data_IF_834166232538
#
_entry.id   IF_834166232538
#
_cell.length_a   1.000
_cell.length_b   1.000
_cell.length_c   1.000
_cell.angle_alpha   90.00
_cell.angle_beta   90.00
_cell.angle_gamma   90.00
#
_symmetry.space_group_name_H-M   'P 1'
#
loop_
_entity.id
_entity.type
_entity.pdbx_description
1 polymer ?
#
# COMPACT_ATOMS: atom_id res chain seq x y z
N UNK A 1 -0.22 -14.61 6.01
CA UNK A 1 -1.79 -14.13 5.32
C UNK A 1 -2.90 -14.38 5.81
N UNK A 2 -3.01 -15.78 5.87
CA UNK A 2 -4.46 -16.52 6.57
C UNK A 2 -4.35 -15.88 8.00
N UNK A 3 -3.42 -15.08 8.45
CA UNK A 3 -4.17 -14.59 10.14
C UNK A 3 -4.10 -12.92 9.85
N UNK A 4 -4.29 -12.91 8.63
CA UNK A 4 -4.99 -11.13 8.42
C UNK A 4 -6.41 -11.31 8.45
N UNK A 5 -7.30 -11.10 9.26
CA UNK A 5 -8.33 -10.68 9.26
C UNK A 5 -9.59 -10.40 8.08
N UNK A 6 -8.75 -9.23 7.48
CA UNK A 6 -9.55 -8.58 6.18
C UNK A 6 -9.63 -9.19 5.16
N UNK A 7 -8.47 -10.78 4.91
CA UNK A 7 -8.41 -11.32 3.89
C UNK A 7 -9.26 -12.57 3.91
N UNK A 8 -10.83 -12.99 3.28
CA UNK A 8 -11.31 -13.84 3.42
C UNK A 8 -10.88 -15.17 2.96
N UNK A 9 -10.75 -16.27 3.89
CA UNK A 9 -10.45 -17.67 3.56
C UNK A 9 -11.46 -18.58 2.49
N UNK A 10 -12.64 -17.87 2.68
CA UNK A 10 -13.64 -18.16 0.82
C UNK A 10 -13.91 -17.13 0.70
N UNK A 11 -13.96 -17.17 -1.35
CA UNK A 11 -14.68 -16.46 -1.77
C UNK A 11 -16.05 -16.77 -1.85
N UNK A 12 -17.20 -15.95 -1.31
CA UNK A 12 -18.56 -15.88 -1.58
C UNK A 12 -18.33 -16.11 -2.68
N UNK A 13 -19.85 -16.51 -3.60
CA UNK A 13 -20.52 -17.09 -4.32
C UNK A 13 -21.80 -15.87 -4.53
N UNK A 14 -21.65 -14.62 -5.44
CA UNK A 14 -22.64 -13.69 -5.83
C UNK A 14 -23.41 -14.04 -7.02
N UNK A 15 -24.53 -13.37 -7.51
CA UNK A 15 -25.64 -13.60 -8.32
C UNK A 15 -24.79 -13.31 -9.70
N UNK A 16 -23.88 -12.62 -9.70
CA UNK A 16 -23.50 -12.07 -10.96
C UNK A 16 -21.77 -12.15 -11.40
N UNK A 17 -21.48 -13.41 -10.38
CA UNK A 17 -19.71 -13.92 -10.92
C UNK A 17 -19.76 -15.11 -10.06
N UNK A 18 -19.51 -16.43 -10.71
CA UNK A 18 -19.08 -17.19 -10.51
C UNK A 18 -17.89 -17.17 -10.19
N UNK A 19 -17.60 -18.05 -9.06
CA UNK A 19 -15.73 -18.15 -8.23
C UNK A 19 -15.20 -18.82 -9.71
N UNK A 20 -13.83 -17.97 -9.92
CA UNK A 20 -12.84 -18.58 -10.36
C UNK A 20 -12.04 -20.33 -10.18
N UNK A 21 -11.53 -20.71 -11.27
CA UNK A 21 -11.29 -21.97 -10.95
C UNK A 21 -10.10 -21.87 -9.96
N UNK A 22 -9.18 -20.25 -10.50
CA UNK A 22 -7.80 -19.98 -9.90
C UNK A 22 -8.15 -18.76 -10.35
N UNK A 23 -7.48 -18.10 -9.26
CA UNK A 23 -7.42 -16.84 -9.28
C UNK A 23 -6.36 -16.19 -8.37
N UNK A 24 -5.08 -15.35 -8.74
CA UNK A 24 -4.05 -14.65 -8.23
C UNK A 24 -4.35 -13.06 -7.98
N UNK A 25 -4.82 -12.82 -6.73
CA UNK A 25 -5.28 -11.18 -6.56
C UNK A 25 -4.05 -10.63 -5.45
N UNK A 26 -3.68 -9.58 -6.40
CA UNK A 26 -2.37 -8.70 -6.03
C UNK A 26 -3.10 -7.51 -4.85
N UNK A 27 -2.08 -7.60 -3.97
CA UNK A 27 -2.42 -5.98 -2.90
C UNK A 27 -1.52 -5.95 -1.99
N UNK A 28 -1.64 -4.56 -1.35
CA UNK A 28 -1.05 -4.11 -0.07
C UNK A 28 -1.05 -4.73 1.24
N UNK A 29 -0.45 -5.09 2.28
CA UNK A 29 -0.87 -5.08 3.45
C UNK A 29 -0.39 -4.12 4.57
N UNK A 30 -1.04 -3.19 4.68
CA UNK A 30 -1.05 -2.13 5.67
C UNK A 30 -1.37 -1.79 7.44
N UNK A 31 -0.61 -0.51 7.60
CA UNK A 31 -1.32 -0.56 9.57
C UNK A 31 -1.53 0.63 9.19
N UNK A 32 -3.32 1.31 9.27
CA UNK A 32 -3.66 2.79 10.00
C UNK A 32 -3.16 3.47 10.79
N UNK A 33 -2.86 4.47 10.29
CA UNK A 33 -1.93 5.64 11.10
C UNK A 33 -2.97 5.53 12.58
N UNK A 34 -3.71 5.07 13.02
CA UNK A 34 -4.63 4.83 14.45
C UNK A 34 -4.34 3.77 14.75
N UNK A 35 -4.25 2.69 14.26
CA UNK A 35 -3.34 1.30 15.07
C UNK A 35 -2.00 1.65 15.06
N UNK A 36 -1.64 1.70 14.01
CA UNK A 36 0.39 2.43 14.36
C UNK A 36 0.58 3.11 15.54
N UNK A 37 -0.05 3.85 15.82
CA UNK A 37 0.02 4.70 17.41
C UNK A 37 0.06 3.90 18.36
N UNK A 38 -1.56 3.12 18.30
CA UNK A 38 -1.26 2.43 18.86
C UNK A 38 -0.56 1.19 19.72
N UNK A 39 -0.16 0.71 18.38
CA UNK A 39 1.08 -0.50 18.19
C UNK A 39 2.29 0.30 19.06
N UNK A 40 2.57 0.97 18.60
CA UNK A 40 3.95 1.78 18.99
C UNK A 40 3.36 2.14 20.68
N UNK A 41 2.49 2.41 21.39
CA UNK A 41 1.82 2.81 22.46
C UNK A 41 2.01 1.58 23.59
N UNK A 42 1.37 0.53 22.73
CA UNK A 42 1.91 -0.82 24.01
C UNK A 42 3.25 -0.87 23.96
N UNK A 43 3.75 -0.88 22.92
CA UNK A 43 4.85 -1.37 22.75
C UNK A 43 6.44 -0.70 23.28
N UNK A 44 5.86 0.54 23.87
CA UNK A 44 6.25 1.90 24.81
C UNK A 44 6.61 0.96 25.87
N UNK A 45 5.25 0.56 26.40
CA UNK A 45 4.70 -0.12 28.03
C UNK A 45 5.38 -0.91 28.28
N UNK A 46 5.69 -2.04 27.55
CA UNK A 46 5.95 -3.32 27.08
C UNK A 46 7.73 -3.22 27.15
N UNK A 47 8.21 -2.27 27.03
CA UNK A 47 9.57 -1.65 26.71
C UNK A 47 10.41 -2.49 25.74
N UNK A 48 9.19 -3.15 24.58
CA UNK A 48 9.87 -3.39 23.35
C UNK A 48 9.52 -2.50 21.80
N UNK A 49 10.36 -3.24 20.83
CA UNK A 49 11.11 -2.33 19.92
C UNK A 49 10.14 -1.69 19.42
N UNK A 50 9.84 -0.13 19.28
CA UNK A 50 8.95 0.88 18.53
C UNK A 50 9.64 0.76 17.03
N UNK A 51 8.24 0.98 16.20
CA UNK A 51 8.43 0.78 14.84
C UNK A 51 8.68 2.17 14.73
N UNK A 52 9.52 2.79 13.68
CA UNK A 52 9.80 4.27 12.65
C UNK A 52 8.36 4.53 12.29
N UNK A 53 7.74 3.84 11.22
CA UNK A 53 6.69 4.46 10.54
C UNK A 53 5.63 3.10 10.06
N UNK A 54 4.46 3.12 9.75
CA UNK A 54 3.70 2.25 9.54
C UNK A 54 4.08 0.94 8.36
N UNK A 55 4.63 1.43 7.52
CA UNK A 55 5.29 0.72 6.43
C UNK A 55 6.24 -0.37 7.09
N UNK A 56 7.02 0.46 8.01
CA UNK A 56 7.87 -0.81 8.49
C UNK A 56 7.42 -1.75 9.72
N UNK A 57 6.06 -1.08 10.41
CA UNK A 57 5.29 -1.83 11.24
C UNK A 57 4.61 -3.12 10.20
N UNK A 58 4.48 -2.72 9.00
CA UNK A 58 3.41 -3.87 8.37
C UNK A 58 4.62 -4.75 8.03
N UNK A 59 5.58 -4.44 7.37
CA UNK A 59 6.28 -5.22 7.07
C UNK A 59 6.74 -6.20 7.98
N UNK A 60 7.47 -5.47 9.23
CA UNK A 60 7.97 -6.54 10.20
C UNK A 60 7.18 -7.15 11.02
N UNK A 61 5.70 -6.93 10.96
CA UNK A 61 4.76 -7.96 11.46
C UNK A 61 4.42 -8.83 10.54
N UNK A 62 4.73 -8.80 9.14
CA UNK A 62 4.83 -9.84 8.53
C UNK A 62 5.76 -10.77 8.02
N UNK A 63 6.99 -10.80 8.47
CA UNK A 63 7.73 -11.19 8.36
C UNK A 63 7.93 -12.41 9.47
N UNK A 64 7.24 -12.20 10.45
CA UNK A 64 7.73 -13.14 11.59
C UNK A 64 7.49 -14.51 11.56
N UNK A 65 8.30 -15.15 12.39
CA UNK A 65 8.17 -16.58 11.52
C UNK A 65 7.23 -17.18 12.58
N UNK A 66 6.66 -16.94 13.80
CA UNK A 66 5.79 -17.20 14.34
C UNK A 66 4.63 -16.51 13.95
N UNK A 67 3.53 -17.16 13.34
CA UNK A 67 2.30 -16.97 12.66
C UNK A 67 1.19 -15.91 13.84
N UNK A 68 1.50 -16.63 15.08
CA UNK A 68 0.60 -16.29 16.59
C UNK A 68 1.04 -14.63 16.63
N UNK A 69 2.03 -14.09 16.52
CA UNK A 69 2.95 -12.96 16.55
C UNK A 69 1.81 -12.24 15.26
N UNK A 70 2.25 -12.16 13.77
CA UNK A 70 1.43 -11.79 13.61
C UNK A 70 -0.25 -11.83 13.22
N UNK A 71 -0.59 -12.75 13.84
CA UNK A 71 -2.26 -12.17 14.18
C UNK A 71 -2.78 -11.57 15.15
N UNK A 72 -1.85 -11.26 16.10
CA UNK A 72 -1.79 -10.09 17.34
C UNK A 72 -2.25 -8.95 16.50
N UNK A 73 -1.12 -8.65 15.06
CA UNK A 73 -1.10 -7.46 14.80
C UNK A 73 -1.72 -7.12 14.14
N UNK A 74 -2.48 -5.29 13.87
CA UNK A 74 -3.69 -4.67 13.55
C UNK A 74 -3.27 -4.85 11.90
N UNK A 75 -3.18 -5.84 11.22
CA UNK A 75 -2.54 -5.64 9.56
C UNK A 75 -4.11 -5.35 8.71
N UNK A 76 -3.99 -4.75 8.06
CA UNK A 76 -4.98 -4.40 6.78
C UNK A 76 -4.35 -5.13 5.11
N UNK A 77 -5.61 -5.47 4.48
CA UNK A 77 -5.65 -5.90 3.27
C UNK A 77 -6.20 -4.77 2.17
N UNK A 78 -5.39 -4.04 1.38
CA UNK A 78 -6.33 -3.91 -0.28
C UNK A 78 -5.94 -4.51 -1.76
N UNK A 79 -6.68 -4.83 -2.14
CA UNK A 79 -6.50 -5.39 -3.06
C UNK A 79 -6.66 -4.55 -4.36
N UNK A 80 -5.38 -4.90 -5.30
CA UNK A 80 -5.39 -3.43 -6.61
C UNK A 80 -5.28 -3.83 -8.12
N UNK A 81 -5.24 -5.00 -7.93
CA UNK A 81 -4.46 -5.64 -9.11
C UNK A 81 -5.03 -7.47 -9.34
N UNK A 82 -4.81 -7.80 -10.41
CA UNK A 82 -4.86 -9.24 -10.75
C UNK A 82 -3.88 -9.95 -11.81
N UNK A 83 -3.83 -10.97 -11.27
CA UNK A 83 -2.42 -11.76 -11.67
C UNK A 83 -2.93 -13.01 -12.37
N UNK A 84 -2.95 -14.06 -12.72
CA UNK A 84 -3.58 -15.20 -13.47
C UNK A 84 -4.33 -15.04 -12.78
N UNK A 85 -5.80 -15.63 -13.67
CA UNK A 85 -6.90 -16.00 -13.41
C UNK A 85 -7.44 -17.25 -14.55
N UNK A 86 -8.89 -18.71 -13.94
CA UNK A 86 -8.86 -19.51 -14.99
C UNK A 86 -10.58 -19.16 -14.16
N UNK A 87 -11.14 -19.84 -15.50
CA UNK A 87 -12.57 -19.56 -15.28
C UNK A 87 -13.36 -18.09 -15.23
N UNK A 88 -12.58 -17.04 -15.35
CA UNK A 88 -13.67 -15.90 -15.58
C UNK A 88 -12.25 -15.05 -16.47
N UNK A 89 -13.15 -14.92 -17.11
CA UNK A 89 -12.56 -13.65 -18.62
C UNK A 89 -13.28 -12.28 -17.84
N UNK A 90 -12.56 -11.41 -16.86
CA UNK A 90 -12.50 -9.59 -16.63
C UNK A 90 -11.97 -8.77 -18.16
N UNK A 91 -13.30 -8.59 -18.63
CA UNK A 91 -12.86 -7.37 -19.50
C UNK A 91 -12.25 -5.74 -19.38
N UNK A 92 -12.27 -5.47 -17.58
CA UNK A 92 -11.63 -4.48 -17.30
C UNK A 92 -11.27 -4.20 -15.68
N UNK A 93 -10.59 -3.49 -15.35
CA UNK A 93 -10.25 -3.36 -13.92
C UNK A 93 -11.85 -3.01 -13.01
N UNK A 94 -12.74 -2.27 -13.98
CA UNK A 94 -14.27 -1.70 -13.24
C UNK A 94 -14.89 -3.34 -12.62
N UNK A 95 -15.01 -4.51 -13.70
CA UNK A 95 -15.74 -5.35 -13.41
C UNK A 95 -14.68 -6.37 -12.35
N UNK A 96 -13.28 -6.31 -12.38
CA UNK A 96 -12.38 -6.90 -11.45
C UNK A 96 -12.85 -6.26 -10.48
N UNK A 97 -12.79 -5.30 -10.07
CA UNK A 97 -13.00 -4.51 -8.14
C UNK A 97 -14.68 -5.10 -7.99
N UNK A 98 -15.74 -5.14 -9.08
CA UNK A 98 -17.05 -5.22 -8.79
C UNK A 98 -17.19 -6.34 -8.12
N UNK A 99 -16.40 -7.42 -9.01
CA UNK A 99 -16.24 -9.55 -8.56
C UNK A 99 -15.52 -9.26 -6.66
N UNK A 100 -14.51 -8.37 -6.62
CA UNK A 100 -13.83 -8.22 -5.52
C UNK A 100 -14.57 -7.85 -4.42
N UNK A 101 -15.42 -7.11 -4.85
CA UNK A 101 -16.68 -6.53 -3.73
C UNK A 101 -17.62 -7.37 -3.71
N UNK A 102 -18.11 -8.05 -4.59
CA UNK A 102 -19.08 -8.79 -4.28
C UNK A 102 -18.63 -9.95 -3.73
N UNK A 103 -17.45 -10.19 -3.58
CA UNK A 103 -16.30 -11.54 -3.19
C UNK A 103 -15.68 -11.14 -1.37
N UNK A 104 -15.90 -10.09 -0.80
CA UNK A 104 -15.81 -9.50 0.30
C UNK A 104 -14.57 -9.37 0.24
N UNK A 105 -13.27 -9.07 -1.34
CA UNK A 105 -12.45 -8.63 -0.63
C UNK A 105 -12.13 -7.18 -0.85
N UNK A 106 -11.27 -6.72 0.10
CA UNK A 106 -11.16 -5.20 0.64
C UNK A 106 -10.00 -4.87 -0.77
N UNK A 107 -11.09 -3.56 -1.41
CA UNK A 107 -10.80 -2.83 -1.94
C UNK A 107 -10.45 -1.06 -1.58
N UNK A 108 -9.60 -0.40 -2.45
CA UNK A 108 -9.03 1.09 -1.85
C UNK A 108 -10.63 1.71 -2.19
N UNK A 109 -11.43 2.33 -1.22
CA UNK A 109 -12.93 2.95 -1.22
C UNK A 109 -12.28 4.24 -2.37
N UNK A 110 -11.27 5.07 -2.52
CA UNK A 110 -11.01 6.18 -2.88
C UNK A 110 -10.39 5.72 -4.56
N UNK A 111 -10.60 4.25 -5.25
CA UNK A 111 -10.67 4.30 -6.17
C UNK A 111 -11.68 4.44 -7.38
N UNK A 112 -11.48 5.23 -8.25
CA UNK A 112 -12.23 5.85 -8.94
C UNK A 112 -12.39 5.86 -10.91
N UNK A 113 -13.09 5.70 -11.83
CA UNK A 113 -12.99 5.72 -12.46
C UNK A 113 -13.48 7.11 -13.54
N UNK A 114 -12.55 7.75 -14.92
CA UNK A 114 -12.92 8.66 -14.89
C UNK A 114 -12.36 8.39 -16.68
N UNK A 115 -13.27 9.74 -17.58
CA UNK A 115 -13.12 9.27 -18.93
C UNK A 115 -11.89 10.69 -19.94
N UNK A 116 -11.33 11.21 -18.99
CA UNK A 116 -10.52 12.49 -19.04
C UNK A 116 -9.49 12.36 -18.72
N UNK A 117 -8.05 12.79 -19.10
CA UNK A 117 -7.03 13.29 -18.01
C UNK A 117 -6.99 14.66 -17.02
N UNK A 118 -7.67 15.33 -17.79
CA UNK A 118 -8.31 16.44 -16.65
C UNK A 118 -9.00 15.95 -15.52
N UNK A 119 -9.83 14.94 -15.22
CA UNK A 119 -10.76 14.83 -14.54
C UNK A 119 -10.06 14.01 -13.30
N UNK A 120 -8.87 13.19 -13.68
CA UNK A 120 -7.91 12.34 -13.39
C UNK A 120 -6.88 13.39 -12.46
N UNK A 121 -6.24 14.34 -13.05
CA UNK A 121 -5.71 15.73 -12.25
C UNK A 121 -6.37 16.00 -11.61
N UNK A 122 -8.01 16.56 -11.41
CA UNK A 122 -8.81 16.64 -10.93
C UNK A 122 -8.97 16.14 -9.53
N UNK A 123 -8.52 15.08 -9.49
CA UNK A 123 -8.90 13.77 -8.96
C UNK A 123 -7.62 14.04 -8.01
N UNK A 124 -6.70 13.94 -8.54
CA UNK A 124 -5.35 13.72 -7.88
C UNK A 124 -5.00 15.08 -6.77
N UNK A 125 -5.60 15.83 -7.24
CA UNK A 125 -5.49 17.52 -6.38
C UNK A 125 -6.70 17.12 -5.27
N UNK A 126 -7.59 16.43 -5.76
CA UNK A 126 -8.63 16.57 -4.03
C UNK A 126 -8.05 15.47 -3.31
N UNK A 127 -7.10 14.63 -3.78
CA UNK A 127 -6.08 13.43 -3.45
C UNK A 127 -5.11 13.89 -2.39
N UNK A 128 -4.56 14.73 -2.88
CA UNK A 128 -3.23 15.52 -1.91
C UNK A 128 -4.16 16.47 -1.07
N UNK A 129 -5.37 17.31 -1.24
CA UNK A 129 -5.56 17.27 -0.16
C UNK A 129 -6.49 17.19 0.21
N UNK A 130 -6.91 16.16 0.49
CA UNK A 130 -7.14 15.16 1.85
C UNK A 130 -6.20 14.42 2.54
N UNK A 131 -4.83 14.44 1.90
CA UNK A 131 -4.05 13.26 2.07
C UNK A 131 -4.20 13.19 3.61
N UNK A 132 -4.14 14.07 4.69
CA UNK A 132 -3.95 13.65 6.07
C UNK A 132 -4.94 12.95 6.94
N UNK A 133 -6.10 13.31 6.16
CA UNK A 133 -7.96 13.02 6.81
C UNK A 133 -7.51 11.32 5.85
N UNK A 134 -6.56 10.82 4.99
CA UNK A 134 -6.47 9.39 4.79
C UNK A 134 -5.91 8.26 6.17
N UNK A 135 -6.98 7.52 6.32
CA UNK A 135 -6.55 6.71 7.78
C UNK A 135 -4.94 6.02 7.42
N UNK A 136 -4.67 5.77 6.39
CA UNK A 136 -3.34 5.39 6.08
C UNK A 136 -1.97 5.71 5.40
N UNK A 137 -0.75 6.13 5.61
CA UNK A 137 0.02 6.59 4.37
C UNK A 137 0.02 6.19 2.82
N UNK A 138 0.10 7.34 2.20
CA UNK A 138 0.19 7.33 1.52
C UNK A 138 1.26 8.13 0.25
N UNK A 139 1.84 7.77 -0.74
CA UNK A 139 3.08 8.78 -1.53
C UNK A 139 2.42 8.51 -2.83
N UNK A 140 1.82 8.51 -3.22
CA UNK A 140 1.12 8.63 -4.81
C UNK A 140 -0.79 8.07 -4.91
N UNK A 141 -0.98 8.73 -6.53
CA UNK A 141 -1.81 8.00 -6.97
C UNK A 141 -1.10 6.87 -8.12
N UNK A 142 -2.40 6.16 -8.59
CA UNK A 142 -1.59 5.52 -10.02
C UNK A 142 -2.71 5.46 -10.30
N UNK A 143 -2.53 5.59 -11.83
CA UNK A 143 -3.66 6.04 -12.83
C UNK A 143 -3.38 4.78 -13.68
N UNK A 144 -4.30 3.79 -13.88
CA UNK A 144 -4.40 2.83 -14.75
C UNK A 144 -5.21 2.95 -15.94
N UNK A 145 -5.28 2.43 -17.58
CA UNK A 145 -5.86 1.93 -18.36
C UNK A 145 -6.78 1.11 -17.48
N UNK A 146 -8.19 1.22 -17.27
CA UNK A 146 -9.28 0.40 -17.10
C UNK A 146 -9.87 -1.06 -17.76
N UNK A 147 -9.45 -1.01 -19.47
CA UNK A 147 -9.43 -2.10 -20.16
C UNK A 147 -8.31 -2.85 -20.64
N UNK A 148 -8.63 -4.09 -20.44
CA UNK A 148 -7.43 -4.86 -19.81
C UNK A 148 -7.12 -5.35 -21.74
N UNK A 149 -7.95 -5.37 -23.00
CA UNK A 149 -7.34 -5.37 -24.06
C UNK A 149 -6.55 -4.83 -24.35
N UNK A 150 -6.69 -3.06 -24.35
CA UNK A 150 -5.78 -1.97 -23.83
C UNK A 150 -4.47 -2.30 -23.01
N UNK A 151 -4.42 -2.90 -21.83
CA UNK A 151 -3.30 -3.06 -21.37
C UNK A 151 -2.40 -4.11 -21.74
N UNK A 152 -2.85 -5.18 -22.31
CA UNK A 152 -2.28 -6.11 -22.86
C UNK A 152 -1.96 -5.27 -24.73
N UNK A 153 -2.04 -5.00 -25.18
CA UNK A 153 -2.08 -4.03 -26.85
C UNK A 153 -0.61 -2.80 -25.99
N UNK A 154 -0.57 -2.34 -25.15
CA UNK A 154 0.48 -1.77 -24.42
C UNK A 154 1.43 -2.47 -24.03
N UNK A 155 1.48 -3.57 -23.53
CA UNK A 155 2.18 -4.11 -23.10
C UNK A 155 3.00 -3.73 -21.62
N UNK A 156 3.98 -4.38 -21.39
CA UNK A 156 5.03 -3.87 -20.47
C UNK A 156 6.33 -3.72 -20.82
N UNK A 157 7.22 -2.79 -20.27
CA UNK A 157 8.67 -2.73 -20.31
C UNK A 157 8.98 -3.66 -19.17
N UNK A 158 10.36 -4.23 -19.51
CA UNK A 158 11.37 -5.04 -18.35
C UNK A 158 10.77 -5.13 -16.85
N UNK A 159 10.70 -3.81 -16.24
CA UNK A 159 10.28 -3.62 -14.77
C UNK A 159 8.63 -2.64 -14.43
N UNK A 160 8.31 -2.96 -16.00
CA UNK A 160 6.88 -2.13 -15.51
C UNK A 160 6.06 -1.63 -16.61
N UNK A 161 4.48 -1.76 -16.38
CA UNK A 161 3.64 -1.99 -17.50
C UNK A 161 3.35 -0.55 -17.73
N UNK A 162 2.92 -0.34 -19.26
CA UNK A 162 3.04 1.00 -19.94
C UNK A 162 1.82 1.42 -19.42
N UNK A 163 0.86 0.60 -19.63
CA UNK A 163 -0.53 1.11 -19.03
C UNK A 163 -0.59 1.64 -18.21
N UNK A 164 0.06 1.70 -16.74
CA UNK A 164 -0.31 2.38 -15.57
C UNK A 164 0.75 3.17 -15.04
N UNK A 165 0.67 4.70 -14.68
CA UNK A 165 1.69 5.22 -13.82
C UNK A 165 1.40 5.52 -12.59
N UNK A 166 2.63 5.60 -12.01
CA UNK A 166 2.25 6.28 -10.35
C UNK A 166 2.95 7.85 -10.70
N UNK A 167 1.78 9.08 -9.96
CA UNK A 167 2.29 9.95 -9.86
C UNK A 167 2.03 10.02 -8.39
N UNK A 168 3.39 11.12 -7.91
CA UNK A 168 3.74 10.88 -6.49
C UNK A 168 3.37 12.18 -5.56
N UNK A 169 3.14 12.21 -4.59
CA UNK A 169 2.54 13.23 -4.42
C UNK A 169 3.86 14.05 -4.04
N UNK A 170 3.63 15.22 -3.49
CA UNK A 170 4.88 16.24 -3.05
C UNK A 170 5.57 15.49 -1.76
N UNK A 171 7.08 15.43 -1.58
CA UNK A 171 7.20 15.02 -0.35
C UNK A 171 7.39 16.07 0.62
N UNK A 172 6.79 15.53 1.90
CA UNK A 172 6.83 16.69 3.13
C UNK A 172 8.06 16.86 3.31
N UNK A 173 8.57 18.57 3.18
CA UNK A 173 9.23 19.35 4.31
C UNK A 173 9.70 19.77 5.40
N UNK A 174 10.37 18.93 6.60
CA UNK A 174 10.50 19.57 7.19
C UNK A 174 12.21 20.29 7.92
N UNK A 175 11.80 21.49 8.23
CA UNK A 175 12.86 22.53 8.77
C UNK A 175 13.83 21.40 10.15
N UNK A 176 15.07 21.60 9.95
CA UNK A 176 15.39 20.78 11.25
C UNK A 176 16.67 21.52 11.60
N UNK A 177 17.23 20.98 12.69
CA UNK A 177 18.75 21.70 13.18
C UNK A 177 19.47 20.59 12.57
N UNK A 178 20.63 20.54 11.98
CA UNK A 178 21.82 19.45 11.76
C UNK A 178 22.75 19.78 13.18
N UNK A 179 22.99 18.65 13.96
CA UNK A 179 23.85 18.53 14.94
C UNK A 179 25.19 18.30 14.53
N UNK A 180 25.34 17.32 13.69
CA UNK A 180 26.40 16.31 13.97
C UNK A 180 26.49 15.81 12.41
N UNK A 181 27.09 15.53 11.93
CA UNK A 181 27.87 14.76 10.23
C UNK A 181 28.69 14.00 10.33
N UNK A 182 28.43 12.47 10.20
CA UNK A 182 29.24 11.40 10.22
C UNK A 182 28.97 10.39 9.42
N UNK A 183 30.71 9.57 8.95
CA UNK A 183 30.97 9.42 7.60
C UNK A 183 31.07 7.60 7.92
N UNK A 184 30.63 7.06 7.31
CA UNK A 184 30.95 5.53 7.77
C UNK A 184 31.59 5.16 6.46
N UNK A 185 32.38 3.74 6.08
CA UNK A 185 32.94 3.27 4.89
C UNK A 185 32.13 2.03 5.03
N UNK A 186 31.17 1.79 4.00
CA UNK A 186 30.83 0.61 3.99
C UNK A 186 32.19 -0.57 3.71
N UNK A 187 31.58 -1.98 3.67
CA UNK A 187 32.60 -2.99 3.44
C UNK A 187 33.06 -2.78 1.94
N UNK A 188 31.84 -2.35 1.15
CA UNK A 188 32.68 -2.38 -0.59
C UNK A 188 33.88 -0.94 -0.52
N UNK A 189 33.94 -0.10 0.57
CA UNK A 189 34.39 1.36 0.21
C UNK A 189 33.42 2.12 0.01
N UNK A 190 32.24 2.18 -0.25
CA UNK A 190 31.06 3.16 -0.69
C UNK A 190 31.37 4.33 0.77
N UNK A 191 31.11 5.52 0.58
CA UNK A 191 30.86 6.42 1.77
C UNK A 191 29.70 6.62 2.51
N UNK A 192 28.97 6.41 3.22
CA UNK A 192 27.46 6.49 3.89
C UNK A 192 27.79 7.69 4.72
N UNK A 193 27.18 9.01 4.23
CA UNK A 193 26.43 10.35 5.31
C UNK A 193 25.60 9.71 6.22
N UNK A 194 26.11 9.60 7.44
CA UNK A 194 24.95 10.24 8.56
C UNK A 194 24.68 11.23 8.94
N UNK A 195 23.34 11.97 9.23
CA UNK A 195 23.05 13.31 9.59
C UNK A 195 22.21 13.33 10.71
N UNK A 196 22.74 13.53 12.13
CA UNK A 196 22.07 14.21 13.26
C UNK A 196 21.34 15.37 13.06
N UNK A 197 19.86 14.84 13.36
CA UNK A 197 19.25 16.84 13.77
C UNK A 197 18.34 16.44 14.88
N UNK A 198 18.00 17.50 15.29
CA UNK A 198 17.07 17.26 16.25
C UNK A 198 16.38 18.99 16.08
N UNK A 199 14.26 18.76 16.15
CA UNK A 199 14.08 17.32 16.15
C UNK A 199 14.55 16.22 15.11
N UNK A 200 14.13 15.13 14.97
CA UNK A 200 14.16 14.50 13.83
C UNK A 200 13.00 14.48 13.18
N UNK A 201 12.98 14.42 11.88
CA UNK A 201 11.66 14.88 11.00
C UNK A 201 10.93 13.63 11.24
N UNK A 202 10.99 12.32 11.80
CA UNK A 202 10.50 11.36 11.94
C UNK A 202 9.83 11.72 13.39
N UNK A 203 10.23 12.27 14.42
CA UNK A 203 9.85 12.70 15.54
C UNK A 203 9.14 13.42 15.81
N UNK A 204 9.01 14.65 14.59
CA UNK A 204 7.51 15.49 14.84
C UNK A 204 6.46 14.91 14.59
N UNK A 205 6.39 13.92 14.25
CA UNK A 205 4.45 12.92 14.19
C UNK A 205 4.51 12.46 15.57
N UNK A 206 5.45 12.82 17.00
CA UNK A 206 4.87 11.89 18.12
C UNK A 206 3.91 12.50 18.54
#
# INVERSE_FOLDING_TARGET
>A
VKTIKSIPHKLKQSQNFHIPDYIEIRGEIFITKKNFENLNHVAKKEETKIFANPRNAASGSLRQLDSNITAKRPLSFIAHGIGRCEGIDFVSLEEFYSFLKSSLIPINRLTKIYSTTQDCMNYYNKILNMREQIPYEIDGVVFKVNDFGFQERLGAVSRAPRWAVAYKLPAEEVTTILKDINFQVGRTGLLTCLLYTSPSPRDSNL
#
